data_IF_560724863587
#
_entry.id   IF_560724863587
#
_cell.length_a   1.000
_cell.length_b   1.000
_cell.length_c   1.000
_cell.angle_alpha   90.00
_cell.angle_beta   90.00
_cell.angle_gamma   90.00
#
_symmetry.space_group_name_H-M   'P 1'
#
loop_
_entity.id
_entity.type
_entity.pdbx_description
1 polymer ?
#
# COMPACT_ATOMS: atom_id res chain seq x y z
N UNK A 1 17.05 -27.76 -23.38
CA UNK A 1 16.19 -27.48 -22.49
C UNK A 1 16.87 -26.27 -21.44
N UNK A 2 17.69 -25.39 -22.31
CA UNK A 2 18.86 -24.60 -21.55
C UNK A 2 18.65 -23.08 -21.86
N UNK A 3 17.13 -22.29 -22.37
CA UNK A 3 17.27 -21.07 -23.24
C UNK A 3 16.51 -20.29 -21.95
N UNK A 4 15.65 -21.01 -21.02
CA UNK A 4 14.60 -19.89 -20.44
C UNK A 4 15.33 -18.91 -19.41
N UNK A 5 16.29 -19.98 -18.54
CA UNK A 5 17.02 -19.26 -17.27
C UNK A 5 17.91 -17.98 -18.01
N UNK A 6 18.58 -17.41 -19.17
CA UNK A 6 19.24 -16.34 -19.57
C UNK A 6 18.03 -15.67 -19.99
N UNK A 7 16.64 -15.77 -20.55
CA UNK A 7 15.35 -15.08 -20.57
C UNK A 7 14.77 -13.98 -19.18
N UNK A 8 14.79 -15.36 -18.62
CA UNK A 8 14.21 -14.74 -17.11
C UNK A 8 15.22 -13.69 -16.37
N UNK A 9 16.06 -14.12 -16.20
CA UNK A 9 17.05 -13.45 -15.33
C UNK A 9 17.19 -11.71 -16.03
N UNK A 10 17.53 -11.69 -17.51
CA UNK A 10 16.74 -10.67 -18.20
C UNK A 10 15.85 -9.41 -17.42
N UNK A 11 14.78 -10.71 -17.38
CA UNK A 11 13.34 -10.00 -17.18
C UNK A 11 13.01 -9.48 -15.99
N UNK A 12 13.57 -10.08 -15.07
CA UNK A 12 13.99 -9.77 -13.65
C UNK A 12 14.82 -8.24 -13.24
N UNK A 13 16.10 -8.38 -13.99
CA UNK A 13 16.90 -7.02 -14.24
C UNK A 13 16.33 -6.22 -14.49
N UNK A 14 15.72 -6.20 -15.88
CA UNK A 14 14.88 -5.08 -16.16
C UNK A 14 13.72 -4.31 -15.36
N UNK A 15 13.04 -5.54 -14.52
CA UNK A 15 11.93 -5.09 -13.56
C UNK A 15 12.77 -4.34 -12.33
N UNK A 16 14.26 -4.80 -12.04
CA UNK A 16 14.87 -4.10 -10.52
C UNK A 16 14.91 -3.12 -10.82
N UNK A 17 15.92 -3.01 -12.68
CA UNK A 17 16.53 -1.40 -12.98
C UNK A 17 15.47 -0.62 -12.87
N UNK A 18 13.99 -1.04 -13.58
CA UNK A 18 13.24 0.20 -13.50
C UNK A 18 12.66 0.69 -12.32
N UNK A 19 12.69 -0.09 -10.84
CA UNK A 19 11.77 -0.18 -9.95
C UNK A 19 12.84 0.45 -8.73
N UNK A 20 14.37 0.58 -9.06
CA UNK A 20 15.07 0.89 -8.18
C UNK A 20 15.61 2.36 -8.94
N UNK A 21 15.12 2.60 -10.13
CA UNK A 21 16.14 3.70 -11.26
C UNK A 21 17.81 3.58 -11.12
N UNK A 22 18.36 2.62 -11.33
CA UNK A 22 19.98 2.06 -12.03
C UNK A 22 19.43 1.41 -12.88
N UNK A 23 21.28 1.13 -13.24
CA UNK A 23 21.66 0.36 -14.50
C UNK A 23 21.28 -0.88 -14.65
N UNK A 24 20.83 -1.89 -15.16
CA UNK A 24 20.89 -3.36 -15.18
C UNK A 24 21.57 -4.18 -14.89
N UNK A 25 22.93 -3.76 -15.42
CA UNK A 25 24.36 -4.51 -14.61
C UNK A 25 24.77 -3.28 -13.29
N UNK A 26 23.92 -2.56 -12.51
CA UNK A 26 24.44 -1.80 -11.32
C UNK A 26 24.26 -3.25 -10.00
N UNK A 27 23.92 -4.27 -10.43
CA UNK A 27 23.37 -5.07 -9.30
C UNK A 27 23.84 -6.43 -9.71
N UNK A 28 25.17 -6.62 -8.82
CA UNK A 28 25.36 -8.53 -9.03
C UNK A 28 24.39 -9.60 -8.44
N UNK A 29 24.15 -10.48 -9.49
CA UNK A 29 23.71 -11.43 -9.10
C UNK A 29 23.36 -11.87 -7.36
N UNK A 30 24.55 -11.70 -6.59
CA UNK A 30 24.50 -12.01 -5.45
C UNK A 30 24.18 -11.03 -3.99
N UNK A 31 23.76 -9.95 -4.50
CA UNK A 31 23.45 -8.41 -4.37
C UNK A 31 22.39 -8.42 -3.38
N UNK A 32 22.00 -8.26 -1.80
CA UNK A 32 20.94 -7.72 -1.39
C UNK A 32 20.28 -6.46 -2.02
N UNK A 33 19.40 -6.88 -2.71
CA UNK A 33 18.28 -5.69 -2.80
C UNK A 33 18.18 -5.02 -2.01
N UNK A 34 17.56 -5.31 -0.88
CA UNK A 34 17.06 -4.28 -0.10
C UNK A 34 18.09 -3.20 0.19
N UNK A 35 19.46 -3.50 0.51
CA UNK A 35 21.06 -2.88 0.34
C UNK A 35 20.72 -1.76 -0.55
N UNK A 36 20.10 -2.10 -1.95
CA UNK A 36 20.01 -1.27 -3.18
C UNK A 36 18.62 -0.39 -3.53
N UNK A 37 18.24 0.04 -1.82
CA UNK A 37 16.55 0.68 -1.87
C UNK A 37 15.57 -0.03 -2.87
N UNK A 38 15.33 -1.71 -2.58
CA UNK A 38 14.09 -2.19 -2.65
C UNK A 38 13.62 -2.59 -1.44
N UNK A 39 12.28 -2.06 -1.17
CA UNK A 39 11.52 -2.02 0.12
C UNK A 39 10.14 -2.85 -0.76
N UNK A 40 9.03 -2.92 0.43
CA UNK A 40 7.84 -3.58 0.56
C UNK A 40 6.82 -3.41 -0.56
N UNK A 41 6.82 -2.19 -0.87
CA UNK A 41 5.69 -1.36 -2.04
C UNK A 41 6.20 -2.11 -3.41
N UNK A 42 7.51 -1.54 -3.39
CA UNK A 42 8.41 -2.05 -4.51
C UNK A 42 8.54 -3.41 -4.75
N UNK A 43 8.63 -4.56 -3.96
CA UNK A 43 8.40 -5.84 -4.30
C UNK A 43 7.31 -6.31 -4.06
N UNK A 44 6.14 -5.63 -3.88
CA UNK A 44 4.68 -6.42 -4.08
C UNK A 44 3.79 -5.62 -5.67
N UNK A 45 4.94 -4.26 -6.29
CA UNK A 45 4.46 -3.93 -7.73
C UNK A 45 5.16 -5.08 -8.36
N UNK A 46 6.34 -5.50 -8.05
CA UNK A 46 6.99 -6.35 -8.80
C UNK A 46 6.16 -8.27 -8.84
N UNK A 47 5.92 -8.17 -7.70
CA UNK A 47 4.90 -9.65 -7.43
C UNK A 47 3.96 -9.37 -8.32
N UNK A 48 2.92 -8.85 -8.44
CA UNK A 48 1.77 -8.30 -9.15
C UNK A 48 2.12 -8.24 -10.77
N UNK A 49 3.35 -7.78 -11.31
CA UNK A 49 3.34 -8.11 -12.90
C UNK A 49 3.44 -8.81 -13.02
N UNK A 50 4.67 -10.13 -11.97
CA UNK A 50 4.79 -11.57 -12.40
C UNK A 50 3.81 -12.57 -12.42
N UNK A 51 2.74 -12.04 -11.36
CA UNK A 51 1.64 -13.61 -11.48
C UNK A 51 1.04 -12.56 -12.42
N UNK A 52 0.64 -11.29 -12.96
CA UNK A 52 -0.27 -10.90 -14.14
C UNK A 52 0.69 -11.88 -15.42
N UNK A 53 2.10 -12.17 -15.67
CA UNK A 53 2.81 -12.63 -16.42
C UNK A 53 2.61 -14.57 -16.00
N UNK A 54 1.65 -14.92 -15.13
CA UNK A 54 1.28 -16.67 -14.78
C UNK A 54 2.67 -16.92 -14.07
N UNK A 55 3.45 -16.38 -13.07
CA UNK A 55 4.02 -16.82 -12.27
C UNK A 55 3.53 -16.98 -11.11
N UNK A 56 3.24 -17.75 -10.32
CA UNK A 56 2.54 -18.47 -8.95
C UNK A 56 3.93 -17.75 -7.68
N UNK A 57 3.75 -16.54 -7.74
CA UNK A 57 5.04 -16.28 -6.87
C UNK A 57 4.49 -15.46 -5.41
N UNK A 58 4.78 -15.05 -4.13
CA UNK A 58 4.39 -14.33 -3.03
C UNK A 58 5.82 -13.63 -2.55
N UNK A 59 5.12 -12.35 -1.73
CA UNK A 59 5.98 -11.75 -0.88
C UNK A 59 6.91 -12.47 -0.33
N UNK A 60 6.71 -13.45 0.52
CA UNK A 60 7.36 -13.65 1.37
C UNK A 60 8.53 -14.78 1.27
N UNK A 61 8.44 -15.42 -0.05
CA UNK A 61 9.08 -16.27 -1.13
C UNK A 61 10.01 -15.47 -1.39
N UNK A 62 9.77 -13.71 -1.95
CA UNK A 62 11.06 -13.30 -2.35
C UNK A 62 11.79 -12.38 -1.73
N UNK A 63 10.77 -12.17 -0.44
CA UNK A 63 11.71 -11.34 0.70
C UNK A 63 12.90 -12.75 1.46
N UNK A 64 12.05 -13.59 0.92
CA UNK A 64 13.81 -14.82 1.86
C UNK A 64 15.25 -14.44 1.49
N UNK A 65 14.95 -14.21 0.15
CA UNK A 65 16.51 -13.95 -0.25
C UNK A 65 15.98 -13.34 -1.41
N UNK A 66 16.35 -11.75 -1.12
CA UNK A 66 16.31 -10.81 -1.77
C UNK A 66 17.21 -10.15 -2.77
N UNK A 67 17.94 -11.35 -3.74
CA UNK A 67 18.70 -11.85 -4.92
C UNK A 67 18.25 -11.48 -6.49
N UNK A 68 19.02 -11.27 -7.17
CA UNK A 68 18.50 -11.61 -8.53
C UNK A 68 18.93 -13.07 -8.39
N UNK A 69 19.47 -13.78 -7.88
CA UNK A 69 20.10 -15.06 -8.52
C UNK A 69 19.09 -15.90 -7.85
N UNK A 70 18.54 -15.53 -6.52
CA UNK A 70 17.16 -16.63 -6.05
C UNK A 70 16.41 -16.23 -6.59
N UNK A 71 15.95 -14.93 -6.94
CA UNK A 71 14.45 -14.76 -7.80
C UNK A 71 14.79 -15.36 -9.27
N UNK A 72 15.21 -15.17 -10.26
CA UNK A 72 15.84 -16.30 -11.44
C UNK A 72 15.47 -17.63 -11.03
N UNK A 73 16.18 -18.14 -9.85
CA UNK A 73 16.22 -19.83 -9.87
C UNK A 73 14.21 -19.42 -9.71
N UNK A 74 13.58 -18.86 -8.52
CA UNK A 74 12.13 -19.25 -8.32
C UNK A 74 11.60 -19.04 -9.37
N UNK A 75 11.53 -18.03 -9.98
CA UNK A 75 10.57 -17.73 -11.08
C UNK A 75 10.98 -18.33 -12.56
N UNK A 76 12.05 -19.06 -12.83
CA UNK A 76 12.62 -20.07 -13.65
C UNK A 76 11.47 -21.89 -13.60
N UNK A 77 11.93 -21.72 -11.95
CA UNK A 77 10.78 -22.98 -11.94
C UNK A 77 9.31 -22.93 -11.54
N UNK A 78 9.14 -21.56 -11.52
CA UNK A 78 7.09 -21.57 -11.80
C UNK A 78 6.70 -21.51 -13.05
N UNK A 79 7.90 -20.37 -14.03
CA UNK A 79 7.39 -20.52 -15.02
C UNK A 79 7.55 -21.54 -16.27
N UNK A 80 8.57 -22.57 -16.02
CA UNK A 80 8.71 -24.29 -16.54
C UNK A 80 7.90 -24.92 -15.90
N UNK A 81 7.10 -24.67 -14.88
CA UNK A 81 6.27 -26.03 -13.98
C UNK A 81 4.96 -25.98 -14.79
N UNK A 82 4.64 -25.69 -15.88
CA UNK A 82 3.18 -25.83 -16.18
C UNK A 82 3.06 -26.68 -16.51
N UNK A 83 2.77 -27.65 -15.49
CA UNK A 83 2.44 -28.89 -15.04
C UNK A 83 1.79 -29.07 -14.27
N UNK A 84 0.27 -29.32 -13.99
CA UNK A 84 -0.76 -30.00 -12.85
C UNK A 84 -0.24 -29.92 -11.93
N UNK A 85 -0.91 -28.68 -11.04
CA UNK A 85 -1.28 -28.48 -9.84
C UNK A 85 -2.48 -27.86 -9.27
N UNK A 86 -3.32 -29.03 -9.33
CA UNK A 86 -5.08 -28.91 -9.08
C UNK A 86 -4.51 -27.28 -7.62
N UNK A 87 -5.80 -26.46 -8.06
CA UNK A 87 -5.51 -25.27 -7.21
C UNK A 87 -5.92 -25.09 -6.03
N UNK A 88 -5.40 -25.25 -5.19
CA UNK A 88 -6.36 -25.36 -4.09
C UNK A 88 -6.23 -23.31 -3.60
N UNK A 89 -7.38 -22.14 -4.16
CA UNK A 89 -7.55 -21.03 -4.17
C UNK A 89 -8.33 -20.76 -2.54
N UNK A 90 -6.94 -20.87 -1.80
CA UNK A 90 -6.90 -19.53 -0.87
C UNK A 90 -6.66 -18.31 -1.50
N UNK A 91 -7.62 -17.91 -2.24
CA UNK A 91 -7.61 -16.62 -2.77
C UNK A 91 -7.88 -15.73 -0.86
N UNK A 92 -6.93 -15.36 -0.51
CA UNK A 92 -6.79 -14.37 0.78
C UNK A 92 -7.53 -13.43 0.14
N UNK A 93 -8.23 -13.07 0.04
CA UNK A 93 -8.78 -11.34 0.38
C UNK A 93 -8.98 -10.20 -0.21
N UNK A 94 -7.93 -10.69 -1.08
CA UNK A 94 -7.65 -9.31 -1.82
C UNK A 94 -8.11 -8.78 -3.74
N UNK A 95 -8.83 -10.09 -3.82
CA UNK A 95 -9.91 -9.11 -4.83
C UNK A 95 -11.62 -9.49 -4.88
N UNK A 96 -11.77 -8.34 -3.94
CA UNK A 96 -12.83 -7.52 -3.33
C UNK A 96 -13.98 -7.84 -4.98
N UNK A 97 -14.95 -8.04 -4.50
CA UNK A 97 -15.67 -8.17 -5.95
C UNK A 97 -16.19 -7.08 -6.59
N UNK A 98 -15.39 -7.24 -8.20
CA UNK A 98 -15.55 -6.15 -8.92
C UNK A 98 -16.68 -5.12 -9.18
N UNK A 99 -16.03 -4.00 -8.21
CA UNK A 99 -17.43 -2.80 -8.64
C UNK A 99 -18.11 -2.73 -9.27
N UNK A 100 -19.73 -3.26 -9.00
CA UNK A 100 -20.92 -3.03 -9.45
C UNK A 100 -20.95 -1.72 -8.67
N UNK A 101 -21.71 -0.86 -9.77
CA UNK A 101 -21.85 0.40 -8.81
C UNK A 101 -23.09 0.52 -7.80
N UNK A 102 -22.28 0.10 -6.57
CA UNK A 102 -23.44 0.30 -5.32
C UNK A 102 -23.87 1.73 -5.44
N UNK A 103 -25.22 1.76 -5.12
CA UNK A 103 -25.42 3.09 -4.26
C UNK A 103 -24.22 3.80 -3.49
N UNK A 104 -23.92 4.63 -3.41
CA UNK A 104 -22.62 5.35 -2.54
C UNK A 104 -23.25 5.64 -1.61
N UNK A 105 -24.44 5.71 -1.24
CA UNK A 105 -25.20 5.91 0.35
C UNK A 105 -25.92 4.41 1.13
N UNK A 106 -25.82 3.23 0.46
CA UNK A 106 -25.91 2.03 0.95
C UNK A 106 -24.63 1.26 1.62
N UNK A 107 -24.66 1.02 2.78
CA UNK A 107 -23.88 0.29 3.91
C UNK A 107 -23.42 -0.94 3.39
N UNK A 108 -22.00 -1.29 3.84
CA UNK A 108 -21.02 -2.06 2.96
C UNK A 108 -20.12 -2.94 4.56
N UNK A 109 -19.69 -4.36 4.73
CA UNK A 109 -19.43 -4.52 5.15
C UNK A 109 -17.97 -3.80 5.68
N UNK A 110 -17.32 -4.02 6.36
CA UNK A 110 -16.04 -3.45 6.87
C UNK A 110 -15.18 -4.79 6.57
N UNK A 111 -14.39 -4.21 6.48
CA UNK A 111 -12.69 -5.41 5.88
C UNK A 111 -12.42 -5.75 7.16
N UNK A 112 -11.82 -7.17 7.39
CA UNK A 112 -10.92 -7.52 9.05
C UNK A 112 -10.07 -6.42 9.20
N UNK A 113 -9.54 -5.85 8.57
CA UNK A 113 -8.18 -4.77 9.35
C UNK A 113 -9.36 -3.75 9.88
N UNK A 114 -10.04 -3.06 9.32
CA UNK A 114 -10.73 -2.35 9.75
C UNK A 114 -11.78 -2.11 10.98
N UNK A 115 -12.07 -3.76 11.11
CA UNK A 115 -13.18 -4.25 12.18
C UNK A 115 -12.18 -4.25 13.43
N UNK A 116 -10.77 -4.96 13.35
CA UNK A 116 -9.39 -4.63 14.23
C UNK A 116 -9.21 -3.58 14.38
N UNK A 117 -9.03 -2.19 14.07
CA UNK A 117 -8.99 -1.15 14.19
C UNK A 117 -10.72 -0.52 14.81
N UNK A 118 -11.57 -0.64 14.26
CA UNK A 118 -13.08 -0.49 15.14
C UNK A 118 -13.14 -1.00 16.38
N UNK A 119 -12.66 -2.60 16.76
CA UNK A 119 -12.75 -2.74 18.05
C UNK A 119 -11.58 -2.15 18.81
N UNK A 120 -10.47 -2.23 18.14
CA UNK A 120 -9.10 -1.93 18.90
C UNK A 120 -9.08 -0.21 19.37
N UNK A 121 -10.16 0.33 19.10
CA UNK A 121 -10.68 2.09 19.44
C UNK A 121 -11.57 2.14 20.35
N UNK A 122 -12.21 0.93 20.71
CA UNK A 122 -13.18 1.13 21.82
C UNK A 122 -12.68 1.62 23.42
N UNK A 123 -13.52 2.72 23.66
CA UNK A 123 -12.91 2.78 25.20
C UNK A 123 -13.33 1.53 26.09
N UNK A 124 -11.97 1.02 26.74
CA UNK A 124 -11.71 0.19 27.86
C UNK A 124 -10.49 -1.30 27.49
N UNK A 125 -10.45 -0.76 25.89
CA UNK A 125 -9.40 -1.41 25.32
C UNK A 125 -7.72 -0.58 25.77
N UNK A 126 -6.72 -1.62 26.19
CA UNK A 126 -5.71 -1.34 25.98
C UNK A 126 -4.99 -0.22 24.84
N UNK A 127 -4.47 0.74 25.17
CA UNK A 127 -4.06 2.03 24.07
C UNK A 127 -5.39 2.05 23.24
N UNK A 128 -6.77 2.26 23.66
CA UNK A 128 -7.86 2.61 23.09
C UNK A 128 -8.06 3.84 23.11
N UNK A 129 -9.41 4.42 22.62
CA UNK A 129 -9.49 5.95 22.55
C UNK A 129 -8.66 6.60 21.21
N UNK A 130 -7.48 6.28 21.32
CA UNK A 130 -6.78 6.75 20.27
C UNK A 130 -6.22 6.64 19.15
N UNK A 131 -7.11 7.74 18.17
CA UNK A 131 -6.29 7.20 17.04
C UNK A 131 -5.14 7.46 16.12
N UNK A 132 -5.39 7.00 15.19
CA UNK A 132 -3.93 7.08 14.53
C UNK A 132 -3.83 9.02 13.87
N UNK A 133 -2.93 9.32 14.97
CA UNK A 133 -2.15 10.57 14.42
C UNK A 133 -0.98 10.70 14.01
N UNK A 134 -0.79 12.04 13.02
CA UNK A 134 0.43 12.38 12.57
C UNK A 134 0.64 13.71 12.61
N UNK A 135 1.74 13.79 13.34
CA UNK A 135 2.08 15.34 13.51
C UNK A 135 3.69 15.78 12.54
N UNK A 136 3.68 16.80 11.58
CA UNK A 136 4.46 16.89 10.61
C UNK A 136 4.99 18.24 10.48
N UNK A 137 5.71 18.86 10.58
CA UNK A 137 6.31 19.89 10.58
C UNK A 137 7.08 20.43 9.31
N UNK A 138 6.75 21.34 8.52
CA UNK A 138 7.50 21.95 7.75
C UNK A 138 8.01 23.16 7.62
N UNK A 139 9.41 23.32 6.95
CA UNK A 139 9.86 24.61 7.05
C UNK A 139 9.49 25.24 5.70
N UNK A 140 8.87 26.18 5.63
CA UNK A 140 8.42 27.27 4.23
C UNK A 140 8.33 28.25 4.57
N UNK A 141 7.84 28.96 3.83
CA UNK A 141 7.94 30.56 3.41
C UNK A 141 6.26 30.70 2.86
N UNK A 142 5.20 31.98 3.23
CA UNK A 142 4.17 32.06 2.25
C UNK A 142 2.82 31.14 2.65
N UNK A 143 2.92 30.47 3.61
CA UNK A 143 1.64 29.25 3.84
C UNK A 143 0.67 30.01 4.40
N UNK A 144 -0.45 30.04 2.88
CA UNK A 144 -1.28 30.11 3.57
C UNK A 144 -2.60 29.50 3.93
N UNK A 145 -2.83 29.45 4.78
CA UNK A 145 -4.21 28.82 5.67
C UNK A 145 -5.65 28.03 4.54
N UNK A 146 -5.75 29.58 4.03
CA UNK A 146 -7.49 29.49 2.99
C UNK A 146 -6.54 28.13 2.17
N UNK A 147 -5.14 28.15 1.84
CA UNK A 147 -4.89 27.30 0.63
C UNK A 147 -4.80 25.75 1.18
N UNK A 148 -4.54 25.74 1.92
CA UNK A 148 -4.61 24.24 2.85
C UNK A 148 -6.13 24.17 3.20
N UNK A 149 -6.63 25.18 3.83
CA UNK A 149 -8.15 24.64 3.53
C UNK A 149 -8.85 23.97 2.80
N UNK A 150 -8.73 24.84 1.62
CA UNK A 150 -9.22 24.02 0.11
C UNK A 150 -8.72 23.09 -0.31
N UNK A 151 -7.05 22.62 -0.26
CA UNK A 151 -6.78 21.83 -0.36
C UNK A 151 -7.53 20.42 0.25
N UNK A 152 -7.20 20.26 1.89
CA UNK A 152 -7.92 19.41 2.39
C UNK A 152 -9.43 19.01 2.09
N UNK A 153 -10.31 20.22 1.94
CA UNK A 153 -11.30 20.33 1.46
C UNK A 153 -12.19 19.13 -0.03
N UNK A 154 -10.93 19.84 -1.18
CA UNK A 154 -11.04 18.80 -1.75
C UNK A 154 -10.37 17.24 -1.84
N UNK A 155 -9.24 16.98 -1.12
CA UNK A 155 -9.23 15.68 -0.51
C UNK A 155 -10.65 15.20 0.20
N UNK A 156 -11.14 15.51 0.70
CA UNK A 156 -12.24 14.79 1.27
C UNK A 156 -13.62 14.47 0.02
N UNK A 157 -13.83 15.74 -0.67
CA UNK A 157 -14.60 15.53 -1.55
C UNK A 157 -14.02 14.07 -2.26
N UNK A 158 -13.23 14.32 -2.85
CA UNK A 158 -12.22 13.53 -3.79
C UNK A 158 -12.66 11.61 -3.26
N UNK A 159 -11.65 11.83 -1.95
CA UNK A 159 -12.04 10.42 -1.51
C UNK A 159 -12.86 9.87 -0.36
N UNK A 160 -13.87 8.82 -1.14
CA UNK A 160 -15.12 8.36 -0.58
C UNK A 160 -14.64 7.78 1.23
N UNK A 161 -13.20 7.25 1.52
CA UNK A 161 -12.72 7.24 2.53
C UNK A 161 -12.62 8.16 4.00
N UNK A 162 -12.62 9.18 3.27
CA UNK A 162 -12.88 10.62 3.97
C UNK A 162 -14.03 10.83 4.83
N UNK A 163 -15.00 10.38 4.42
CA UNK A 163 -16.89 10.68 4.55
C UNK A 163 -17.24 9.21 4.80
N UNK A 164 -16.49 8.18 5.48
CA UNK A 164 -17.05 6.85 5.75
C UNK A 164 -17.16 6.96 6.70
N UNK A 165 -18.47 6.41 7.37
CA UNK A 165 -19.03 6.06 8.72
C UNK A 165 -19.29 5.08 8.69
N UNK A 166 -18.47 4.06 9.58
CA UNK A 166 -18.64 3.21 10.81
C UNK A 166 -20.48 3.03 11.32
N UNK A 167 -20.50 2.17 11.55
CA UNK A 167 -21.97 1.75 12.16
C UNK A 167 -21.86 0.75 13.12
N UNK A 168 -22.65 0.74 14.16
CA UNK A 168 -22.23 -0.24 15.65
C UNK A 168 -22.60 -1.64 14.64
N UNK A 169 -23.02 -1.51 13.96
CA UNK A 169 -23.65 -3.39 13.34
C UNK A 169 -22.11 -3.91 12.70
N UNK A 170 -21.61 -3.40 12.69
CA UNK A 170 -19.93 -3.54 11.83
C UNK A 170 -20.00 -3.06 10.27
N UNK A 171 -21.11 -2.77 9.85
CA UNK A 171 -20.74 -1.94 9.09
C UNK A 171 -20.36 -0.27 8.22
N UNK A 172 -20.17 -0.05 7.15
CA UNK A 172 -20.04 1.34 6.87
C UNK A 172 -20.83 1.43 6.22
N UNK A 173 -20.66 3.16 5.84
CA UNK A 173 -20.98 3.74 4.45
C UNK A 173 -20.41 5.27 4.12
N UNK A 174 -20.57 6.11 3.59
CA UNK A 174 -20.19 7.04 2.78
C UNK A 174 -21.05 7.69 2.58
N UNK A 175 -20.55 9.37 3.21
CA UNK A 175 -21.71 10.17 3.65
C UNK A 175 -21.41 11.09 2.79
N UNK A 176 -22.13 12.03 2.28
CA UNK A 176 -22.29 13.04 1.24
C UNK A 176 -21.24 13.92 2.01
N UNK A 177 -21.37 14.40 2.75
CA UNK A 177 -20.04 15.16 3.55
C UNK A 177 -19.28 15.15 4.73
N UNK A 178 -18.18 15.38 4.99
CA UNK A 178 -17.50 15.17 6.36
C UNK A 178 -17.96 15.92 7.24
N UNK A 179 -17.63 15.49 8.78
CA UNK A 179 -17.95 16.46 10.04
C UNK A 179 -16.98 17.40 10.43
N UNK A 180 -15.53 17.10 9.76
CA UNK A 180 -14.29 17.69 9.62
C UNK A 180 -14.47 19.76 10.05
N UNK A 181 -14.61 20.25 11.41
CA UNK A 181 -14.56 21.35 11.13
C UNK A 181 -14.17 22.51 10.63
N UNK A 182 -12.74 22.65 10.04
CA UNK A 182 -12.31 22.85 8.63
C UNK A 182 -10.91 22.97 9.71
N UNK A 183 -10.05 23.79 9.05
CA UNK A 183 -8.52 24.05 9.49
C UNK A 183 -8.48 25.16 10.98
N UNK A 184 -8.30 24.15 11.97
CA UNK A 184 -7.98 25.42 12.93
C UNK A 184 -6.41 25.86 12.57
N UNK A 185 -6.54 27.22 13.13
CA UNK A 185 -5.18 28.11 12.42
C UNK A 185 -4.72 28.18 14.04
N UNK A 186 -3.80 28.34 14.77
CA UNK A 186 -2.76 28.69 15.59
C UNK A 186 -2.03 29.74 15.46
N UNK A 187 -1.95 30.79 15.75
CA UNK A 187 -1.40 31.89 14.50
C UNK A 187 -0.14 32.18 16.29
N UNK A 188 1.05 31.72 15.92
CA UNK A 188 2.02 32.29 17.23
C UNK A 188 3.25 33.10 16.64
N UNK A 189 3.06 33.69 15.99
CA UNK A 189 3.87 35.12 15.23
C UNK A 189 4.00 36.14 16.38
N UNK A 190 2.89 36.33 17.18
CA UNK A 190 3.18 37.29 18.28
C UNK A 190 3.48 36.77 19.84
N UNK A 191 3.53 35.57 19.67
CA UNK A 191 3.68 34.75 21.29
C UNK A 191 5.34 35.39 21.34
N UNK A 192 5.96 35.70 22.17
CA UNK A 192 7.25 35.87 22.85
C UNK A 192 8.42 34.72 22.84
N UNK A 193 9.41 34.86 22.62
CA UNK A 193 10.05 33.54 21.93
C UNK A 193 10.56 32.72 23.37
N UNK A 194 10.32 31.63 23.44
CA UNK A 194 10.65 30.72 24.79
C UNK A 194 11.98 31.37 24.98
N UNK A 195 12.23 31.49 26.14
CA UNK A 195 13.44 31.71 26.84
C UNK A 195 14.87 30.85 27.03
#
# INVERSE_FOLDING_TARGET
>A
MTHAAPAVERQIREAVSEVLGLPPDAVAETDNLISHGLDSIRTMALVGRWRSSGAEVDYAELAQEPTIGAWTRLLTQRLSGTGTAEVDRCTDGLHGPAETVTDEAASFALTPVQQAYWIGRTDGQSLGGNGCHAYMEFDGRDVRADRLESAVRALIARHAMLRARFLEDGTQRVAATSPWPGLTVHDVRTLPRAA
#
